data_IF_529848003266
#
_entry.id   IF_529848003266
#
_cell.length_a   1.000
_cell.length_b   1.000
_cell.length_c   1.000
_cell.angle_alpha   90.00
_cell.angle_beta   90.00
_cell.angle_gamma   90.00
#
_symmetry.space_group_name_H-M   'P 1'
#
loop_
_entity.id
_entity.type
_entity.pdbx_description
1 polymer ?
#
# COMPACT_ATOMS: atom_id res chain seq x y z
N UNK A 1 13.45 -39.56 1.14
CA UNK A 1 13.86 -38.35 0.78
C UNK A 1 13.64 -36.97 1.76
N UNK A 2 14.31 -36.75 2.49
CA UNK A 2 13.62 -35.88 3.91
C UNK A 2 13.66 -34.41 3.14
N UNK A 3 12.52 -33.47 3.04
CA UNK A 3 12.46 -32.27 2.89
C UNK A 3 12.37 -31.56 4.46
N UNK A 4 13.66 -30.78 4.74
CA UNK A 4 13.56 -30.25 6.12
C UNK A 4 13.67 -28.70 5.41
N UNK A 5 13.07 -28.16 5.31
CA UNK A 5 13.35 -26.56 5.15
C UNK A 5 12.44 -25.29 5.84
N UNK A 6 13.81 -25.77 7.42
CA UNK A 6 13.07 -24.21 8.09
C UNK A 6 12.79 -23.24 7.69
N UNK A 7 11.85 -22.61 7.68
CA UNK A 7 11.88 -21.00 7.05
C UNK A 7 11.97 -20.37 8.73
N UNK A 8 13.42 -19.86 9.54
CA UNK A 8 13.52 -18.76 9.77
C UNK A 8 12.66 -17.57 9.52
N UNK A 9 11.89 -16.92 9.65
CA UNK A 9 11.24 -15.91 9.55
C UNK A 9 11.68 -14.93 10.58
N UNK A 10 13.02 -14.15 9.99
CA UNK A 10 13.37 -13.11 11.04
C UNK A 10 12.38 -11.84 10.38
N UNK A 11 11.77 -11.71 11.90
CA UNK A 11 10.62 -10.06 12.19
C UNK A 11 11.69 -9.60 12.15
N UNK A 12 11.90 -8.59 11.31
CA UNK A 12 12.74 -7.58 10.57
C UNK A 12 12.04 -6.31 11.69
N UNK A 13 11.57 -5.94 12.81
CA UNK A 13 10.91 -4.72 12.82
C UNK A 13 11.79 -3.61 11.88
N UNK A 14 10.92 -2.98 11.56
CA UNK A 14 11.24 -1.70 10.68
C UNK A 14 11.02 -0.73 11.59
N UNK A 15 12.00 0.09 11.58
CA UNK A 15 12.34 1.33 12.06
C UNK A 15 12.02 2.27 11.54
N UNK A 16 10.64 2.43 10.72
CA UNK A 16 9.98 3.60 9.90
C UNK A 16 10.29 5.00 10.52
N UNK A 17 11.59 5.45 9.75
CA UNK A 17 11.98 6.87 9.91
C UNK A 17 11.19 7.89 9.95
N UNK A 18 10.45 8.87 10.72
CA UNK A 18 9.68 9.70 10.92
C UNK A 18 9.96 10.89 10.05
N UNK A 19 9.73 11.32 8.78
CA UNK A 19 10.20 12.32 8.09
C UNK A 19 9.60 13.35 8.54
N UNK A 20 10.54 14.01 9.46
CA UNK A 20 10.36 15.69 9.98
C UNK A 20 10.69 16.50 8.54
N UNK A 21 9.32 17.25 8.18
CA UNK A 21 9.74 18.60 7.40
C UNK A 21 10.17 19.63 7.86
N UNK A 22 11.27 19.41 7.82
CA UNK A 22 12.27 20.66 7.93
C UNK A 22 12.31 21.63 6.82
N UNK A 23 11.74 23.05 6.99
CA UNK A 23 11.69 23.71 5.20
C UNK A 23 13.27 24.11 5.33
N UNK A 24 13.88 24.09 4.39
CA UNK A 24 15.16 24.66 3.76
C UNK A 24 14.90 25.62 2.42
N UNK A 25 14.15 26.82 2.52
CA UNK A 25 14.51 27.25 1.40
C UNK A 25 15.99 27.50 0.53
N UNK A 26 15.71 27.16 -0.80
CA UNK A 26 16.41 27.55 -2.01
C UNK A 26 15.86 27.60 -3.03
N UNK A 27 16.45 29.26 -3.53
CA UNK A 27 15.76 29.30 -4.92
C UNK A 27 16.43 28.69 -6.07
N UNK A 28 15.78 28.24 -6.66
CA UNK A 28 15.86 28.05 -8.32
C UNK A 28 15.06 28.69 -9.66
N UNK A 29 15.75 29.71 -9.90
CA UNK A 29 15.36 30.11 -10.95
C UNK A 29 14.30 29.31 -12.15
N UNK A 30 12.97 30.24 -11.92
CA UNK A 30 12.30 29.45 -13.40
C UNK A 30 12.57 29.98 -14.40
N UNK A 31 12.35 28.85 -15.19
CA UNK A 31 12.04 28.77 -17.09
C UNK A 31 11.60 27.76 -17.02
N UNK A 32 9.60 27.60 -17.10
CA UNK A 32 9.16 26.00 -17.78
C UNK A 32 7.73 26.48 -17.77
N UNK A 33 7.71 27.14 -18.48
CA UNK A 33 5.89 26.84 -19.26
C UNK A 33 5.97 25.84 -20.16
N UNK A 34 5.47 24.42 -19.88
CA UNK A 34 4.97 23.76 -20.57
C UNK A 34 4.19 22.76 -19.77
N UNK A 35 2.93 22.90 -20.09
CA UNK A 35 2.04 21.82 -19.55
C UNK A 35 2.45 21.45 -17.75
N UNK A 36 1.27 22.48 -16.55
CA UNK A 36 1.83 22.09 -15.39
C UNK A 36 -0.32 21.57 -15.20
N UNK A 37 -0.30 20.13 -15.86
CA UNK A 37 -0.71 19.19 -14.71
C UNK A 37 -1.07 19.82 -13.62
N UNK A 38 -2.20 20.39 -13.08
CA UNK A 38 -2.07 21.21 -12.02
C UNK A 38 -2.60 19.71 -11.17
N UNK A 39 -1.38 19.38 -10.26
CA UNK A 39 -1.61 18.09 -9.07
C UNK A 39 -2.62 18.16 -8.23
N UNK A 40 -3.32 17.54 -8.16
CA UNK A 40 -4.66 17.11 -7.41
C UNK A 40 -4.73 17.17 -5.74
N UNK A 41 -5.01 18.46 -5.15
CA UNK A 41 -4.85 18.71 -3.90
C UNK A 41 -6.23 17.96 -2.42
N UNK A 42 -5.92 17.55 -2.14
CA UNK A 42 -7.24 16.80 -1.00
C UNK A 42 -7.29 17.90 -0.61
N UNK A 43 -8.58 17.80 0.31
CA UNK A 43 -8.83 18.52 1.75
C UNK A 43 -8.54 17.55 2.76
N UNK A 44 -7.79 18.82 3.96
CA UNK A 44 -7.28 17.64 5.19
C UNK A 44 -8.10 17.79 6.22
N UNK A 45 -8.73 17.13 6.95
CA UNK A 45 -10.06 16.54 7.77
C UNK A 45 -8.79 16.73 9.19
N UNK A 46 -9.49 17.49 10.02
CA UNK A 46 -9.16 17.50 11.31
C UNK A 46 -10.07 16.69 12.09
N UNK A 47 -9.11 15.12 12.41
CA UNK A 47 -9.67 14.51 12.95
C UNK A 47 -10.03 14.55 14.66
N UNK A 48 -9.29 14.79 15.51
CA UNK A 48 -9.09 15.58 16.52
C UNK A 48 -10.71 16.24 16.97
N UNK A 49 -10.50 17.17 15.67
CA UNK A 49 -11.67 18.20 16.03
C UNK A 49 -13.11 17.58 15.61
N UNK A 50 -12.64 16.96 14.85
CA UNK A 50 -14.27 15.81 14.09
C UNK A 50 -14.86 15.07 15.13
N UNK A 51 -13.88 14.30 15.75
CA UNK A 51 -14.36 13.35 16.72
C UNK A 51 -14.51 13.62 18.14
N UNK A 52 -14.51 15.08 18.23
CA UNK A 52 -13.95 15.62 19.47
C UNK A 52 -13.18 14.88 21.16
N UNK A 53 -12.35 14.32 20.27
CA UNK A 53 -11.06 13.76 20.84
C UNK A 53 -9.33 14.42 20.77
N UNK A 54 -9.07 14.74 21.88
CA UNK A 54 -8.00 15.18 22.36
C UNK A 54 -7.10 14.66 21.54
N UNK A 55 -6.97 13.18 21.45
CA UNK A 55 -5.64 12.67 20.79
C UNK A 55 -6.24 11.90 19.84
N UNK A 56 -5.81 12.33 18.51
CA UNK A 56 -6.31 11.37 17.16
C UNK A 56 -4.88 11.00 16.98
N UNK A 57 -4.59 9.52 16.57
CA UNK A 57 -3.69 8.88 16.06
C UNK A 57 -3.47 9.23 14.47
N UNK A 58 -4.26 9.37 13.92
CA UNK A 58 -4.38 8.74 12.56
C UNK A 58 -4.61 10.49 11.62
N UNK A 59 -4.43 10.79 10.14
CA UNK A 59 -4.62 11.70 9.63
C UNK A 59 -5.93 11.50 8.02
N UNK A 60 -6.58 12.03 7.77
CA UNK A 60 -7.61 12.40 6.58
C UNK A 60 -6.95 13.09 5.68
N UNK A 61 -7.09 12.37 4.35
CA UNK A 61 -7.33 13.30 3.48
C UNK A 61 -8.19 13.10 2.26
N UNK A 62 -8.95 13.81 1.89
CA UNK A 62 -10.37 13.95 1.04
C UNK A 62 -9.97 14.17 -0.52
N UNK A 63 -9.88 13.52 -1.56
CA UNK A 63 -9.87 13.60 -2.95
C UNK A 63 -10.97 13.78 -3.51
N UNK A 64 -11.40 15.02 -3.86
CA UNK A 64 -13.13 15.14 -4.76
C UNK A 64 -12.61 14.52 -6.70
N UNK A 65 -13.20 13.56 -6.84
CA UNK A 65 -13.01 13.35 -8.02
C UNK A 65 -13.82 13.29 -9.39
N UNK A 66 -14.89 13.72 -8.48
CA UNK A 66 -16.11 13.99 -9.90
C UNK A 66 -16.66 13.12 -9.11
N UNK A 67 -17.27 11.90 -9.80
CA UNK A 67 -17.92 10.74 -9.42
C UNK A 67 -18.12 10.13 -8.17
N UNK A 68 -17.19 10.52 -7.45
CA UNK A 68 -16.78 9.71 -6.47
C UNK A 68 -16.12 10.64 -5.13
N UNK A 69 -15.88 10.33 -4.24
CA UNK A 69 -14.85 11.01 -3.32
C UNK A 69 -13.98 10.16 -2.71
N UNK A 70 -12.52 10.02 -2.73
CA UNK A 70 -11.65 9.07 -1.99
C UNK A 70 -11.42 10.00 -0.90
N UNK A 71 -11.52 9.05 0.31
CA UNK A 71 -11.21 9.44 1.67
C UNK A 71 -9.77 8.71 1.95
N UNK A 72 -9.22 9.31 2.32
CA UNK A 72 -7.59 8.73 2.64
C UNK A 72 -7.14 8.45 4.17
N UNK A 73 -7.17 7.90 5.01
CA UNK A 73 -7.07 7.48 6.32
C UNK A 73 -5.47 6.39 6.45
N UNK A 74 -4.43 7.68 6.78
CA UNK A 74 -3.29 7.25 7.08
C UNK A 74 -3.38 7.03 9.00
N UNK A 75 -3.00 5.73 9.35
CA UNK A 75 -3.16 5.26 10.77
C UNK A 75 -2.24 5.50 11.33
N UNK A 76 -0.71 5.97 10.88
CA UNK A 76 0.17 6.70 11.64
C UNK A 76 0.58 5.92 12.64
N UNK A 77 0.57 4.55 12.36
CA UNK A 77 0.89 3.32 12.93
C UNK A 77 2.55 2.83 12.68
N UNK A 78 2.88 1.70 12.96
CA UNK A 78 4.33 1.13 13.05
C UNK A 78 4.61 0.77 11.50
N UNK A 79 3.27 0.24 11.24
CA UNK A 79 3.20 -0.48 9.55
C UNK A 79 3.01 0.49 8.24
N UNK A 80 3.15 2.09 8.67
CA UNK A 80 2.63 2.83 7.84
C UNK A 80 1.40 3.00 7.14
N UNK A 81 0.59 1.98 7.70
CA UNK A 81 -1.19 1.61 7.43
C UNK A 81 -2.01 2.51 6.57
N UNK A 82 -2.47 2.27 5.19
CA UNK A 82 -3.44 3.21 5.19
C UNK A 82 -4.26 2.55 4.64
N UNK A 83 -5.90 3.02 5.00
CA UNK A 83 -7.50 2.83 4.85
C UNK A 83 -8.07 3.67 4.02
N UNK A 84 -8.67 3.06 3.23
CA UNK A 84 -9.65 4.11 2.50
C UNK A 84 -10.90 4.16 2.55
N UNK A 85 -11.94 4.98 2.05
CA UNK A 85 -13.42 5.02 2.06
C UNK A 85 -13.62 5.88 0.74
N UNK A 86 -14.25 5.16 -0.44
CA UNK A 86 -14.75 5.22 -1.49
C UNK A 86 -16.14 5.66 -1.46
N UNK A 87 -16.16 7.21 -1.23
CA UNK A 87 -17.94 7.56 -1.24
C UNK A 87 -18.28 7.74 -2.73
N UNK A 88 -19.44 7.07 -2.58
CA UNK A 88 -20.22 7.33 -3.75
C UNK A 88 -21.74 8.23 -3.69
N UNK A 89 -22.32 7.84 -4.40
CA UNK A 89 -24.01 8.68 -4.06
C UNK A 89 -24.35 8.46 -2.85
N UNK A 90 -24.75 7.33 -2.54
CA UNK A 90 -25.36 6.87 -1.44
C UNK A 90 -25.34 6.00 -0.78
N UNK A 91 -24.43 5.40 -1.12
CA UNK A 91 -23.18 4.29 0.18
C UNK A 91 -21.82 4.54 -0.10
N UNK A 92 -20.81 3.91 0.73
CA UNK A 92 -19.69 4.05 0.62
C UNK A 92 -18.84 2.40 0.46
N UNK A 93 -17.58 1.93 -0.04
CA UNK A 93 -16.90 1.30 0.07
C UNK A 93 -15.74 1.31 0.64
N UNK A 94 -15.50 0.32 1.86
CA UNK A 94 -14.03 0.94 2.58
C UNK A 94 -13.32 -0.68 1.79
N UNK A 95 -11.35 -0.21 2.15
CA UNK A 95 -10.54 -1.22 1.72
C UNK A 95 -9.72 -0.76 2.58
N UNK A 96 -8.70 -1.94 2.69
CA UNK A 96 -7.68 -2.37 3.48
C UNK A 96 -7.70 -1.73 4.81
N UNK A 97 -8.86 -1.90 5.75
CA UNK A 97 -9.37 -1.37 7.07
C UNK A 97 -7.84 -1.97 8.00
N UNK A 98 -7.60 -0.84 8.91
CA UNK A 98 -6.75 -0.81 9.67
C UNK A 98 -6.81 -2.31 10.67
N UNK A 99 -5.38 -2.62 11.14
CA UNK A 99 -5.39 -3.62 12.36
C UNK A 99 -5.50 -3.21 13.18
N UNK A 100 -4.87 -1.51 14.11
CA UNK A 100 -4.28 -1.81 15.49
C UNK A 100 -6.10 -1.24 15.59
N UNK A 101 -6.37 -1.48 16.91
CA UNK A 101 -7.71 -1.50 17.80
C UNK A 101 -8.14 -0.14 17.85
N UNK A 102 -6.90 0.93 18.03
CA UNK A 102 -7.13 2.49 18.35
C UNK A 102 -7.52 3.09 16.70
N UNK A 103 -6.29 2.34 15.73
CA UNK A 103 -7.01 2.58 14.31
C UNK A 103 -8.48 2.74 14.03
N UNK A 104 -8.37 1.35 14.46
CA UNK A 104 -9.95 0.80 13.81
C UNK A 104 -11.36 1.53 14.17
N UNK A 105 -10.76 1.93 15.65
CA UNK A 105 -11.83 2.51 16.39
C UNK A 105 -11.87 4.21 15.44
N UNK A 106 -10.93 4.54 15.53
CA UNK A 106 -10.52 6.57 14.89
C UNK A 106 -11.52 5.96 13.31
N UNK A 107 -11.21 4.97 12.88
CA UNK A 107 -11.51 5.07 11.30
C UNK A 107 -13.24 4.55 11.49
N UNK A 108 -13.56 3.41 12.06
CA UNK A 108 -15.13 3.46 12.83
C UNK A 108 -15.67 4.39 12.72
N UNK A 109 -15.41 5.41 13.56
CA UNK A 109 -15.89 6.62 14.47
C UNK A 109 -15.92 8.06 13.34
N UNK A 110 -14.64 7.69 12.22
CA UNK A 110 -14.90 8.92 11.17
C UNK A 110 -15.51 8.07 9.83
N UNK A 111 -16.10 7.02 9.72
CA UNK A 111 -16.57 6.60 9.04
C UNK A 111 -18.49 6.73 9.45
N UNK A 112 -18.61 6.90 10.45
CA UNK A 112 -19.97 6.88 11.20
C UNK A 112 -20.22 8.53 10.86
N UNK A 113 -19.15 9.34 10.86
CA UNK A 113 -19.01 10.82 10.43
C UNK A 113 -19.55 11.09 9.28
N UNK A 114 -19.21 10.09 8.21
CA UNK A 114 -19.13 10.40 7.04
C UNK A 114 -20.84 9.84 6.39
N UNK A 115 -21.48 8.92 7.31
CA UNK A 115 -23.09 9.17 7.22
C UNK A 115 -23.42 8.67 6.76
N UNK A 116 -23.00 7.50 5.86
CA UNK A 116 -23.34 6.52 4.67
C UNK A 116 -23.24 5.29 4.90
N UNK A 117 -24.52 4.45 4.35
CA UNK A 117 -24.14 2.93 4.90
C UNK A 117 -22.90 2.25 4.07
N UNK A 118 -22.12 1.40 4.57
CA UNK A 118 -21.16 0.78 4.15
C UNK A 118 -21.83 -0.64 3.05
N UNK A 119 -21.47 -0.27 1.35
CA UNK A 119 -22.16 -1.20 0.51
C UNK A 119 -21.41 -2.62 0.62
N UNK A 120 -20.04 -2.51 0.81
CA UNK A 120 -18.76 -3.44 0.35
C UNK A 120 -17.68 -3.08 1.57
N UNK A 121 -16.89 -4.35 2.04
CA UNK A 121 -15.42 -3.86 2.53
C UNK A 121 -14.50 -5.04 1.61
N UNK A 122 -13.59 -3.78 0.73
CA UNK A 122 -13.06 -4.43 -0.12
C UNK A 122 -11.20 -4.73 1.05
N UNK A 123 -10.54 -5.88 1.21
CA UNK A 123 -9.56 -5.99 1.80
C UNK A 123 -8.43 -7.25 0.56
N UNK A 124 -7.58 -6.45 0.10
CA UNK A 124 -6.40 -7.29 -0.40
C UNK A 124 -5.38 -8.14 0.49
N UNK A 125 -4.87 -7.61 1.41
CA UNK A 125 -4.03 -8.19 2.53
C UNK A 125 -4.30 -7.50 3.68
N UNK A 126 -5.06 -6.28 4.47
CA UNK A 126 -5.28 -6.51 5.75
C UNK A 126 -6.28 -6.71 5.99
N UNK A 127 -6.55 -7.98 6.26
CA UNK A 127 -7.78 -8.14 6.76
C UNK A 127 -8.20 -7.75 8.07
N UNK A 128 -7.44 -7.35 8.76
CA UNK A 128 -7.77 -6.38 10.45
C UNK A 128 -8.91 -5.48 9.89
N UNK A 129 -9.33 -5.46 10.95
CA UNK A 129 -10.57 -4.16 11.40
C UNK A 129 -12.00 -4.58 10.90
N UNK A 130 -12.20 -5.39 9.63
CA UNK A 130 -13.71 -5.87 9.46
C UNK A 130 -14.38 -6.65 10.30
N UNK A 131 -14.06 -7.13 11.60
CA UNK A 131 -15.06 -8.10 12.02
C UNK A 131 -15.65 -8.82 11.44
N UNK A 132 -17.14 -9.08 12.03
CA UNK A 132 -17.96 -10.28 11.38
C UNK A 132 -18.58 -10.10 10.11
N UNK A 133 -18.17 -8.79 9.71
CA UNK A 133 -18.40 -8.41 8.24
C UNK A 133 -18.32 -9.59 7.00
N UNK A 134 -19.30 -9.42 5.97
CA UNK A 134 -18.59 -9.94 4.77
C UNK A 134 -17.69 -8.97 3.89
N UNK A 135 -16.60 -9.38 3.62
CA UNK A 135 -15.11 -8.79 3.32
C UNK A 135 -15.21 -9.88 1.20
N UNK A 136 -14.95 -8.64 0.88
CA UNK A 136 -14.23 -8.97 -0.80
C UNK A 136 -13.14 -8.61 -0.77
N UNK A 137 -12.85 -10.23 -1.44
CA UNK A 137 -11.63 -10.16 -1.43
C UNK A 137 -11.22 -10.67 -3.22
N UNK A 138 -9.48 -10.67 -3.84
CA UNK A 138 -9.67 -11.27 -4.81
C UNK A 138 -9.20 -12.65 -5.15
N UNK A 139 -9.60 -13.07 -6.49
CA UNK A 139 -9.11 -14.49 -6.41
C UNK A 139 -7.87 -15.17 -5.61
N UNK A 140 -8.19 -16.00 -5.08
CA UNK A 140 -7.16 -16.81 -4.03
C UNK A 140 -6.84 -16.03 -3.14
N UNK A 141 -7.54 -14.77 -2.53
CA UNK A 141 -7.17 -14.47 -1.67
C UNK A 141 -7.39 -15.02 -0.35
N UNK A 142 -8.72 -15.15 -0.52
CA UNK A 142 -9.26 -16.28 0.79
C UNK A 142 -8.70 -17.53 0.96
N UNK A 143 -8.20 -18.20 0.15
CA UNK A 143 -7.30 -19.13 0.22
C UNK A 143 -6.33 -18.86 0.70
N UNK A 144 -5.54 -17.81 0.47
CA UNK A 144 -3.78 -17.65 0.51
C UNK A 144 -3.86 -16.92 2.55
N UNK A 145 -5.08 -15.96 2.75
CA UNK A 145 -4.70 -15.37 4.37
C UNK A 145 -5.40 -16.85 5.68
N UNK A 146 -5.61 -17.71 4.67
CA UNK A 146 -6.61 -19.11 5.48
C UNK A 146 -4.91 -20.40 5.37
N UNK A 147 -4.03 -19.93 4.81
CA UNK A 147 -2.98 -20.61 4.70
C UNK A 147 -2.03 -20.05 5.31
N UNK A 148 -0.82 -21.09 5.47
CA UNK A 148 0.21 -21.18 6.44
C UNK A 148 1.13 -20.10 6.24
N UNK A 149 1.23 -19.44 5.11
CA UNK A 149 2.65 -18.45 4.93
C UNK A 149 1.78 -17.19 5.70
N UNK A 150 0.61 -16.95 5.54
CA UNK A 150 -0.44 -15.42 6.06
C UNK A 150 -0.63 -15.60 8.03
N UNK A 151 -1.19 -17.34 7.39
CA UNK A 151 -1.34 -17.65 9.12
C UNK A 151 -0.05 -17.17 9.98
N UNK A 152 0.98 -17.68 9.47
CA UNK A 152 2.62 -17.66 10.01
C UNK A 152 2.56 -16.03 10.40
N UNK A 153 2.89 -15.00 9.90
CA UNK A 153 2.87 -14.05 9.43
C UNK A 153 1.69 -13.19 10.52
N UNK A 154 0.87 -13.64 11.22
CA UNK A 154 -0.55 -13.05 11.55
C UNK A 154 0.11 -13.65 13.07
N UNK A 155 0.44 -14.59 12.98
CA UNK A 155 1.03 -15.16 14.52
C UNK A 155 2.08 -14.35 15.11
N UNK A 156 2.79 -14.13 13.69
CA UNK A 156 3.98 -13.49 14.46
C UNK A 156 4.08 -11.72 14.92
N UNK A 157 2.90 -11.24 13.96
CA UNK A 157 2.10 -9.66 14.68
C UNK A 157 1.79 -10.45 16.01
N UNK A 158 0.67 -11.17 16.21
CA UNK A 158 0.46 -11.35 17.21
C UNK A 158 1.44 -11.31 18.69
N UNK A 159 2.50 -11.97 18.78
CA UNK A 159 3.79 -11.92 19.42
C UNK A 159 4.34 -11.02 19.36
N UNK A 160 3.79 -9.88 18.71
CA UNK A 160 4.57 -8.73 18.09
C UNK A 160 4.06 -7.57 19.22
N UNK A 161 2.77 -7.54 18.66
CA UNK A 161 2.06 -6.45 18.68
C UNK A 161 0.85 -6.70 20.04
N UNK A 162 0.45 -8.23 20.38
CA UNK A 162 -0.54 -8.87 21.66
C UNK A 162 -1.70 -8.43 21.47
N UNK A 163 -2.10 -7.85 22.41
CA UNK A 163 -3.41 -6.91 22.35
C UNK A 163 -4.49 -5.87 21.84
N UNK A 164 -2.44 -5.43 21.19
CA UNK A 164 -3.33 -3.95 20.48
C UNK A 164 -3.73 -4.11 18.87
N UNK A 165 -3.54 -5.08 18.23
CA UNK A 165 -4.35 -5.45 17.24
C UNK A 165 -5.50 -6.06 17.29
N UNK A 166 -6.42 -5.84 15.91
CA UNK A 166 -7.79 -6.69 15.89
C UNK A 166 -7.59 -8.43 16.08
N UNK A 167 -8.17 -9.25 15.96
CA UNK A 167 -8.82 -10.52 15.71
C UNK A 167 -8.83 -10.13 14.10
N UNK A 168 -8.22 -11.59 13.37
CA UNK A 168 -8.84 -12.05 12.13
C UNK A 168 -9.99 -12.27 12.14
N UNK A 169 -11.27 -11.55 10.77
CA UNK A 169 -12.43 -11.10 10.37
C UNK A 169 -13.08 -12.59 10.54
N UNK A 170 -14.17 -13.02 11.23
CA UNK A 170 -15.21 -14.35 11.04
C UNK A 170 -15.76 -14.61 10.19
N UNK A 171 -16.50 -13.15 9.64
CA UNK A 171 -17.15 -12.63 8.50
C UNK A 171 -16.61 -13.60 7.13
N UNK A 172 -17.71 -13.79 6.47
CA UNK A 172 -17.96 -14.81 4.98
C UNK A 172 -17.10 -13.26 4.14
N UNK A 173 -15.84 -14.12 3.08
CA UNK A 173 -15.26 -13.98 2.52
C UNK A 173 -15.95 -14.36 0.73
N UNK A 174 -16.51 -13.20 0.14
CA UNK A 174 -16.87 -12.69 -1.19
C UNK A 174 -15.78 -12.86 -2.43
N UNK A 175 -15.51 -13.97 -2.89
CA UNK A 175 -14.00 -13.89 -4.05
C UNK A 175 -14.53 -13.27 -5.66
N UNK A 176 -13.76 -12.26 -5.84
CA UNK A 176 -13.98 -11.60 -7.19
C UNK A 176 -12.83 -12.01 -8.15
N UNK A 177 -13.19 -12.62 -9.61
CA UNK A 177 -12.26 -13.17 -10.14
C UNK A 177 -11.23 -11.87 -10.85
N UNK A 178 -10.11 -12.45 -11.26
CA UNK A 178 -9.00 -11.33 -11.70
C UNK A 178 -9.97 -10.76 -13.37
N UNK A 179 -9.74 -9.86 -13.89
CA UNK A 179 -10.03 -9.44 -15.26
C UNK A 179 -11.29 -9.28 -15.43
N UNK A 180 -11.85 -8.80 -14.30
CA UNK A 180 -13.32 -8.63 -13.98
C UNK A 180 -13.45 -6.94 -13.28
N UNK A 181 -14.69 -6.55 -13.63
CA UNK A 181 -15.26 -5.19 -13.48
C UNK A 181 -16.67 -5.35 -12.16
N UNK A 182 -16.40 -4.60 -11.00
CA UNK A 182 -17.77 -4.86 -10.08
C UNK A 182 -18.05 -3.45 -9.90
N UNK A 183 -19.40 -3.21 -9.50
CA UNK A 183 -19.88 -1.73 -9.10
C UNK A 183 -20.39 -1.88 -7.81
N UNK A 184 -19.98 -1.31 -7.04
CA UNK A 184 -20.42 -0.84 -5.42
C UNK A 184 -20.56 0.71 -5.09
N UNK A 185 -21.48 0.93 -4.31
CA UNK A 185 -21.86 2.54 -4.33
C UNK A 185 -21.61 3.21 -5.93
N UNK A 186 -22.28 2.73 -6.57
CA UNK A 186 -22.14 3.48 -7.73
C UNK A 186 -20.64 3.72 -8.83
N UNK A 187 -19.57 2.90 -8.13
CA UNK A 187 -18.31 3.19 -8.78
C UNK A 187 -18.25 1.87 -9.22
N UNK A 188 -17.16 1.92 -10.11
CA UNK A 188 -17.08 0.67 -11.04
C UNK A 188 -15.12 0.54 -10.61
N UNK A 189 -15.35 -0.98 -9.93
CA UNK A 189 -13.83 -1.66 -9.21
C UNK A 189 -13.83 -2.74 -10.02
N UNK A 190 -12.23 -2.48 -10.98
CA UNK A 190 -11.57 -3.48 -12.08
C UNK A 190 -10.49 -4.00 -11.36
N UNK A 191 -10.57 -5.25 -11.04
CA UNK A 191 -9.78 -6.32 -10.34
C UNK A 191 -8.94 -6.87 -11.44
N UNK A 192 -7.79 -6.71 -11.37
CA UNK A 192 -6.78 -7.55 -12.07
C UNK A 192 -5.47 -8.42 -11.56
N UNK A 193 -5.01 -9.19 -12.05
CA UNK A 193 -3.39 -9.54 -11.47
C UNK A 193 -2.75 -8.66 -11.02
N UNK A 194 -2.04 -9.03 -9.78
CA UNK A 194 -1.28 -7.70 -9.85
C UNK A 194 0.19 -8.31 -10.02
N UNK A 195 1.68 -7.07 -9.48
CA UNK A 195 2.83 -7.72 -10.03
C UNK A 195 3.46 -8.67 -9.28
N UNK A 196 2.46 -9.08 -8.40
CA UNK A 196 3.46 -9.93 -7.06
C UNK A 196 3.39 -12.38 -8.07
N UNK A 197 4.69 -12.17 -7.74
CA UNK A 197 4.69 -14.08 -8.32
C UNK A 197 4.40 -14.64 -7.50
N UNK A 198 4.37 -14.31 -6.03
CA UNK A 198 4.75 -15.34 -4.90
C UNK A 198 3.28 -15.01 -4.07
N UNK A 199 2.38 -13.84 -4.01
CA UNK A 199 0.77 -13.91 -3.44
C UNK A 199 0.01 -13.73 -4.42
N UNK A 200 -1.60 -14.26 -4.26
CA UNK A 200 -2.12 -13.46 -5.01
C UNK A 200 -2.94 -12.40 -5.21
N UNK A 201 -1.68 -11.36 -5.37
CA UNK A 201 -1.67 -9.87 -5.36
C UNK A 201 -2.81 -9.34 -6.13
N UNK A 202 -3.64 -8.38 -6.00
CA UNK A 202 -4.49 -7.49 -6.98
C UNK A 202 -4.01 -6.34 -7.11
N UNK A 203 -4.29 -5.91 -8.41
CA UNK A 203 -4.68 -4.26 -8.73
C UNK A 203 -5.50 -4.35 -9.04
N UNK A 204 -6.26 -2.84 -8.25
CA UNK A 204 -8.04 -2.44 -8.70
C UNK A 204 -7.84 -1.10 -9.25
N UNK A 205 -8.32 -0.81 -10.15
CA UNK A 205 -8.44 -0.01 -10.49
C UNK A 205 -10.00 0.82 -10.03
N UNK A 206 -10.30 1.71 -9.60
CA UNK A 206 -11.89 2.27 -8.99
C UNK A 206 -11.83 3.18 -9.70
N UNK A 207 -13.30 3.38 -10.56
CA UNK A 207 -13.72 4.56 -11.21
C UNK A 207 -12.81 5.58 -12.05
N UNK A 208 -12.15 4.83 -12.99
CA UNK A 208 -11.02 4.79 -13.83
C UNK A 208 -10.42 6.19 -13.34
N UNK A 209 -9.70 6.43 -12.08
CA UNK A 209 -9.14 8.02 -11.73
C UNK A 209 -8.32 7.03 -10.49
N UNK A 210 -8.42 6.26 -9.91
CA UNK A 210 -7.60 5.70 -8.59
C UNK A 210 -6.68 3.95 -8.98
N UNK A 211 -5.82 3.85 -9.16
CA UNK A 211 -5.18 2.74 -8.78
C UNK A 211 -4.36 1.80 -7.70
N UNK A 212 -4.62 1.17 -7.00
CA UNK A 212 -4.72 0.15 -5.73
C UNK A 212 -3.17 -0.90 -6.52
N UNK A 213 -2.16 -1.04 -5.60
CA UNK A 213 -1.51 -1.64 -5.82
C UNK A 213 -1.10 -2.07 -4.09
N UNK A 214 -0.99 -3.40 -3.50
CA UNK A 214 -0.31 -3.24 -2.17
C UNK A 214 0.44 -2.50 -1.57
N UNK A 215 1.65 -2.32 -2.39
CA UNK A 215 2.52 -1.07 -2.13
C UNK A 215 2.42 -0.37 -3.17
N UNK A 216 2.12 0.73 -2.32
CA UNK A 216 1.72 2.18 -2.59
C UNK A 216 3.45 3.03 -3.46
N UNK A 217 3.66 3.18 -5.10
CA UNK A 217 4.99 3.67 -5.09
C UNK A 217 5.86 4.75 -4.44
N UNK A 218 6.69 4.71 -3.56
CA UNK A 218 7.12 6.03 -2.73
C UNK A 218 8.34 6.37 -3.16
N UNK A 219 8.88 7.03 -2.80
CA UNK A 219 10.34 7.57 -3.58
C UNK A 219 11.17 7.49 -2.26
N UNK A 220 11.17 6.06 -2.13
CA UNK A 220 12.40 5.14 -1.31
C UNK A 220 12.75 4.12 -1.65
N UNK A 221 13.73 4.02 -0.82
CA UNK A 221 14.50 2.38 -1.71
C UNK A 221 12.99 1.19 -1.33
N UNK A 222 12.60 0.24 -1.69
CA UNK A 222 12.25 -0.51 -1.79
C UNK A 222 12.69 -2.10 -0.79
N UNK A 223 11.62 -2.73 -0.11
CA UNK A 223 12.50 -3.82 0.68
C UNK A 223 12.35 -5.06 0.30
N UNK A 224 13.20 -6.24 0.66
CA UNK A 224 12.87 -7.35 0.43
C UNK A 224 11.34 -7.93 0.42
N UNK A 225 10.72 -7.61 0.86
CA UNK A 225 9.29 -7.91 1.30
C UNK A 225 8.59 -7.49 -0.31
N UNK A 226 9.17 -5.99 -1.03
CA UNK A 226 8.43 -5.61 -2.35
C UNK A 226 8.99 -6.15 -3.19
N UNK A 227 10.24 -6.75 -3.50
CA UNK A 227 10.95 -7.69 -4.39
C UNK A 227 11.85 -8.76 -3.57
N UNK A 228 10.83 -9.66 -4.13
CA UNK A 228 11.34 -11.13 -2.93
C UNK A 228 12.53 -11.90 -4.07
N UNK A 229 12.78 -11.62 -5.21
CA UNK A 229 13.07 -11.99 -6.36
C UNK A 229 14.07 -11.13 -7.46
N UNK A 230 14.62 -11.78 -8.24
CA UNK A 230 14.86 -11.00 -9.64
C UNK A 230 14.01 -10.87 -10.49
N UNK A 231 12.97 -11.82 -10.76
CA UNK A 231 12.13 -12.24 -11.51
C UNK A 231 10.86 -10.70 -10.91
N UNK A 232 11.12 -10.70 -9.83
CA UNK A 232 10.55 -9.48 -8.79
C UNK A 232 10.12 -8.34 -9.59
N UNK A 233 11.69 -7.98 -9.95
CA UNK A 233 11.48 -6.81 -10.53
C UNK A 233 11.27 -6.70 -12.09
N UNK A 234 11.35 -7.37 -12.97
CA UNK A 234 10.45 -7.32 -14.04
C UNK A 234 9.29 -7.40 -14.28
N UNK A 235 8.20 -7.91 -12.92
CA UNK A 235 7.32 -7.81 -12.66
C UNK A 235 6.84 -6.23 -12.32
N UNK A 236 7.95 -6.30 -11.32
CA UNK A 236 7.12 -4.46 -10.84
C UNK A 236 7.05 -4.20 -11.48
N UNK A 237 8.46 -3.34 -13.00
CA UNK A 237 8.36 -2.76 -13.95
C UNK A 237 6.98 -2.62 -14.35
N UNK A 238 7.25 -3.77 -15.01
CA UNK A 238 5.37 -4.27 -15.89
C UNK A 238 4.59 -4.10 -15.49
N UNK A 239 4.36 -3.96 -13.76
CA UNK A 239 3.00 -3.00 -13.09
C UNK A 239 3.11 -1.70 -12.97
N UNK A 240 4.37 -1.03 -12.63
CA UNK A 240 4.62 0.67 -13.03
C UNK A 240 3.80 0.58 -14.19
N UNK A 241 4.72 0.33 -15.19
CA UNK A 241 3.51 0.60 -16.96
C UNK A 241 2.40 0.75 -16.84
N UNK A 242 2.01 -0.34 -16.71
CA UNK A 242 0.46 -0.26 -16.27
C UNK A 242 -0.75 0.41 -15.55
N UNK A 243 0.12 1.11 -14.32
CA UNK A 243 0.06 2.17 -13.48
C UNK A 243 -0.23 3.49 -14.06
N UNK A 244 0.47 3.50 -14.36
CA UNK A 244 0.91 5.08 -15.39
C UNK A 244 0.19 5.13 -16.16
N UNK A 245 -0.16 3.76 -17.33
CA UNK A 245 -1.09 3.35 -18.60
C UNK A 245 -2.23 3.41 -18.71
N UNK A 246 -3.12 3.98 -17.09
CA UNK A 246 -4.07 3.41 -17.32
C UNK A 246 -5.03 4.43 -16.55
N UNK A 247 -4.74 5.79 -17.06
CA UNK A 247 -5.41 6.72 -16.97
C UNK A 247 -5.60 7.41 -15.34
N UNK A 248 -5.37 6.72 -14.52
CA UNK A 248 -5.14 7.37 -13.40
C UNK A 248 -4.53 7.94 -12.68
N UNK A 249 -5.45 8.68 -12.13
CA UNK A 249 -4.71 10.32 -11.40
C UNK A 249 -4.14 10.22 -10.21
N UNK A 250 -4.85 9.41 -8.98
CA UNK A 250 -3.97 8.69 -8.20
C UNK A 250 -3.62 7.07 -7.81
N UNK A 251 -2.40 6.83 -6.92
CA UNK A 251 -2.10 5.67 -7.10
C UNK A 251 -1.89 5.44 -5.78
N UNK A 252 -2.80 3.93 -4.76
CA UNK A 252 -2.57 4.33 -3.67
C UNK A 252 -2.45 2.29 -3.15
N UNK A 253 -2.23 2.60 -1.52
CA UNK A 253 -1.88 1.15 -1.30
C UNK A 253 -2.20 0.89 0.05
N UNK A 254 -1.96 -0.46 0.55
CA UNK A 254 -2.22 -1.00 1.88
C UNK A 254 -1.38 -0.22 3.01
N UNK A 255 -0.06 0.55 2.28
CA UNK A 255 0.97 1.00 2.91
C UNK A 255 1.19 2.38 1.97
N UNK A 256 1.57 3.85 2.49
CA UNK A 256 1.73 4.84 2.01
C UNK A 256 0.68 5.81 2.03
N UNK A 257 -0.27 5.47 1.73
CA UNK A 257 -1.09 6.08 1.14
C UNK A 257 -1.30 6.60 -0.26
N UNK A 258 -1.86 7.87 -0.33
CA UNK A 258 -2.24 8.19 -1.84
C UNK A 258 -1.27 9.09 -1.98
N UNK A 259 -0.77 8.89 -3.70
CA UNK A 259 -0.02 9.16 -4.40
C UNK A 259 -0.09 9.45 -6.04
N UNK A 260 0.54 10.76 -6.53
CA UNK A 260 0.73 10.93 -7.95
C UNK A 260 1.96 10.44 -8.54
N UNK A 261 1.76 10.57 -10.27
CA UNK A 261 2.72 9.94 -11.24
C UNK A 261 3.93 10.13 -11.34
N UNK A 262 4.29 11.09 -10.65
CA UNK A 262 5.50 11.46 -10.26
C UNK A 262 6.73 9.87 -9.49
N UNK A 263 5.66 9.44 -8.16
CA UNK A 263 6.34 8.46 -7.76
C UNK A 263 6.21 7.24 -8.88
N UNK A 264 5.57 6.98 -9.39
CA UNK A 264 5.47 5.38 -10.27
C UNK A 264 6.28 6.28 -11.34
N UNK A 265 6.62 7.05 -11.73
CA UNK A 265 7.98 7.28 -12.93
C UNK A 265 9.14 6.86 -11.76
N UNK A 266 8.97 7.65 -10.79
CA UNK A 266 10.64 7.42 -9.74
C UNK A 266 10.31 5.80 -10.04
N UNK A 267 9.49 4.76 -9.33
CA UNK A 267 9.89 3.17 -9.19
C UNK A 267 10.51 2.91 -10.19
N UNK A 268 9.71 3.01 -11.54
CA UNK A 268 10.34 2.64 -12.43
C UNK A 268 11.76 3.05 -13.23
N UNK A 269 12.12 4.38 -13.22
CA UNK A 269 13.46 4.78 -13.03
C UNK A 269 14.77 4.07 -11.72
N UNK A 270 13.73 3.56 -10.45
CA UNK A 270 14.65 3.08 -9.98
C UNK A 270 14.96 1.56 -9.88
N UNK A 271 13.60 1.14 -10.51
CA UNK A 271 13.88 -0.53 -10.77
C UNK A 271 14.54 -0.34 -11.90
N UNK A 272 14.73 -0.02 -13.12
CA UNK A 272 15.58 0.10 -14.05
C UNK A 272 16.96 -0.01 -13.62
N UNK A 273 17.28 0.84 -12.36
CA UNK A 273 18.49 0.64 -12.18
C UNK A 273 19.17 -0.57 -11.24
N UNK A 274 18.22 -0.86 -10.47
CA UNK A 274 18.27 -2.38 -9.54
C UNK A 274 18.96 -2.78 -10.83
N UNK A 275 17.52 -3.18 -11.71
CA UNK A 275 18.21 -4.32 -12.82
C UNK A 275 19.57 -3.99 -13.78
N UNK A 276 19.72 -3.04 -13.80
CA UNK A 276 21.08 -2.69 -14.66
C UNK A 276 22.62 -3.17 -13.16
N UNK A 277 21.82 -2.37 -11.93
CA UNK A 277 22.84 -2.88 -11.22
C UNK A 277 23.33 -4.47 -10.91
N UNK A 278 22.36 -5.43 -11.04
CA UNK A 278 22.04 -6.52 -11.22
C UNK A 278 23.15 -7.44 -12.22
N UNK A 279 23.23 -6.86 -13.53
CA UNK A 279 23.89 -7.19 -14.45
C UNK A 279 25.43 -6.75 -14.48
N UNK A 280 26.18 -5.90 -13.13
CA UNK A 280 27.17 -5.81 -13.34
C UNK A 280 27.64 -6.34 -11.47
N UNK A 281 26.98 -6.23 -10.88
CA UNK A 281 27.34 -6.40 -9.54
C UNK A 281 27.43 -8.73 -9.81
N UNK A 282 28.16 -9.09 -8.97
CA UNK A 282 28.50 -10.01 -8.99
C UNK A 282 28.32 -10.65 -7.32
N UNK A 283 27.81 -9.65 -6.55
CA UNK A 283 27.97 -10.18 -4.87
C UNK A 283 26.58 -9.45 -4.82
N UNK A 284 26.36 -9.44 -3.77
CA UNK A 284 24.83 -9.17 -2.67
C UNK A 284 26.04 -7.67 -2.20
N UNK A 285 26.71 -7.99 -1.83
CA UNK A 285 27.55 -6.58 -1.07
C UNK A 285 27.94 -5.76 -1.95
N UNK A 286 28.53 -5.95 -3.66
CA UNK A 286 28.56 -5.15 -4.50
C UNK A 286 27.45 -3.94 -5.07
N UNK A 287 26.37 -5.25 -5.08
CA UNK A 287 25.19 -4.57 -5.57
C UNK A 287 24.18 -3.82 -4.37
N UNK A 288 24.51 -3.76 -2.98
CA UNK A 288 23.92 -2.83 -1.87
C UNK A 288 25.14 -1.94 -1.74
N UNK A 289 26.10 -1.78 -2.03
CA UNK A 289 27.20 -1.02 -2.43
C UNK A 289 26.82 0.34 -3.39
N UNK A 290 26.35 -0.47 -4.47
CA UNK A 290 26.35 0.20 -5.90
C UNK A 290 25.23 0.94 -5.84
N UNK A 291 23.85 0.44 -5.31
CA UNK A 291 22.42 0.53 -5.03
C UNK A 291 22.43 2.24 -3.92
N UNK A 292 23.21 1.85 -2.78
CA UNK A 292 23.28 2.79 -1.67
C UNK A 292 24.15 4.18 -2.75
N UNK A 293 25.33 3.91 -3.49
CA UNK A 293 25.78 4.99 -4.17
C UNK A 293 25.09 6.07 -4.79
N UNK A 294 24.14 4.85 -5.64
CA UNK A 294 23.04 5.46 -7.15
C UNK A 294 22.14 6.58 -6.26
N UNK A 295 21.55 6.27 -4.99
CA UNK A 295 20.86 6.91 -4.43
C UNK A 295 21.02 7.53 -2.46
N UNK A 296 22.13 8.25 -2.58
CA UNK A 296 22.64 8.31 -1.00
C UNK A 296 21.56 8.78 -0.20
N UNK A 297 20.88 9.73 -0.27
CA UNK A 297 19.90 10.33 0.16
C UNK A 297 18.82 9.68 0.38
N UNK A 298 18.37 8.20 -0.42
CA UNK A 298 16.75 8.19 -0.11
C UNK A 298 16.16 6.95 1.03
N UNK A 299 15.54 7.21 1.23
CA UNK A 299 15.00 6.92 2.57
C UNK A 299 14.96 5.46 2.24
N UNK A 300 15.30 4.45 3.51
CA UNK A 300 15.24 3.00 3.66
C UNK A 300 16.21 2.29 3.96
N UNK A 301 17.30 3.21 3.16
CA UNK A 301 18.97 2.89 3.02
C UNK A 301 19.09 1.46 3.91
N UNK A 302 18.64 1.57 5.36
CA UNK A 302 18.68 0.14 6.14
C UNK A 302 18.12 -0.63 5.61
N UNK A 303 17.45 -1.11 5.12
CA UNK A 303 16.80 -1.65 3.93
C UNK A 303 17.69 -2.80 2.74
N UNK A 304 18.48 -1.39 2.50
CA UNK A 304 19.44 -2.26 1.18
C UNK A 304 19.81 -3.48 0.96
N UNK A 305 20.77 -4.02 2.40
CA UNK A 305 21.34 -5.39 2.52
C UNK A 305 19.93 -6.33 2.41
N UNK A 306 18.90 -6.70 3.76
CA UNK A 306 18.47 -7.53 3.06
C UNK A 306 17.32 -7.07 1.73
N UNK A 307 17.46 -6.59 1.11
CA UNK A 307 17.35 -6.56 -0.06
C UNK A 307 18.25 -6.89 -1.53
N UNK A 308 19.69 -6.69 -1.17
CA UNK A 308 20.39 -7.23 -1.33
C UNK A 308 20.53 -8.95 -1.87
N UNK A 309 20.20 -9.47 -0.29
CA UNK A 309 20.19 -11.02 0.23
C UNK A 309 19.14 -11.38 -0.76
N UNK A 310 18.15 -10.87 -0.54
CA UNK A 310 17.09 -11.81 -1.30
C UNK A 310 16.88 -11.53 -2.92
N UNK A 311 17.56 -10.49 -3.52
CA UNK A 311 18.41 -10.63 -4.64
C UNK A 311 19.42 -11.75 -5.59
N UNK A 312 20.00 -11.92 -4.91
CA UNK A 312 21.23 -13.18 -4.55
C UNK A 312 20.95 -14.46 -4.40
N UNK A 313 19.55 -15.16 -3.54
CA UNK A 313 19.39 -16.30 -3.32
C UNK A 313 19.47 -16.83 -4.55
#
# INVERSE_FOLDING_TARGET
MKFTTLATAAVAVMSLASCNNNKTKENVMENDNLNKETALKPDSVNLASLLDEEKSTGRVEVYDLGDFRLHVYYAQDVMNDASYIIEGTDSVVTMEEPLFKVNVNEFGSYLDKVGKPVAKRISDYHVGGTGDHEVVMAEGMPAFVKGPVYGGMMKSFEQTFGDTMTSMPTGKEDEVAFESTQVYAGVPFEFRRGASSDFPAASIIIGDKVYYTHWTPAKAHMSHLQLTSRAAVDAEIAEAERELNSGAVLFIGGHGGAIQKESVEFKIAYLNTIKSLLEKATTADEFASALNKAYPNLPGADGITALANALYQ
#
